data_IF_118663812416
#
_entry.id   IF_118663812416
#
_cell.length_a   1.000
_cell.length_b   1.000
_cell.length_c   1.000
_cell.angle_alpha   90.00
_cell.angle_beta   90.00
_cell.angle_gamma   90.00
#
_symmetry.space_group_name_H-M   'P 1'
#
loop_
_entity.id
_entity.type
_entity.pdbx_description
1 polymer ?
#
# COMPACT_ATOMS: atom_id res chain seq x y z
N UNK A 1 -13.04 11.39 12.71
CA UNK A 1 -13.99 10.52 12.52
C UNK A 1 -13.23 9.44 11.17
N UNK A 2 -12.50 8.48 11.26
CA UNK A 2 -12.01 7.72 10.23
C UNK A 2 -13.06 7.53 8.81
N UNK A 3 -13.04 7.76 7.97
CA UNK A 3 -13.66 7.40 6.72
C UNK A 3 -13.80 5.60 6.81
N UNK A 4 -14.64 5.02 6.87
CA UNK A 4 -14.39 3.58 6.61
C UNK A 4 -14.53 3.15 5.25
N UNK A 5 -13.33 2.54 4.54
CA UNK A 5 -12.97 2.18 3.59
C UNK A 5 -12.57 1.27 3.22
N UNK A 6 -13.58 -0.14 3.28
CA UNK A 6 -13.82 -1.58 2.78
C UNK A 6 -12.52 -2.19 2.17
N UNK A 7 -11.25 -1.32 1.30
CA UNK A 7 -10.38 -2.09 0.80
C UNK A 7 -9.56 -1.52 1.42
N UNK A 8 -9.30 -0.66 2.55
CA UNK A 8 -8.18 -0.53 3.56
C UNK A 8 -8.34 -1.40 4.89
N UNK A 9 -9.62 -1.65 5.04
CA UNK A 9 -10.10 -2.81 6.58
C UNK A 9 -9.42 -3.86 5.67
N UNK A 10 -9.59 -4.05 4.41
CA UNK A 10 -9.58 -6.03 4.01
C UNK A 10 -8.05 -5.72 4.05
N UNK A 11 -7.05 -4.84 4.30
CA UNK A 11 -5.50 -5.23 4.35
C UNK A 11 -4.72 -5.32 5.82
N UNK A 12 -5.76 -4.43 6.34
CA UNK A 12 -5.26 -4.09 7.82
C UNK A 12 -4.20 -5.70 8.70
N UNK A 13 -5.27 -6.47 8.40
CA UNK A 13 -4.60 -7.77 9.42
C UNK A 13 -3.26 -7.99 8.97
N UNK A 14 -2.64 -8.21 7.27
CA UNK A 14 -1.51 -8.98 6.70
C UNK A 14 -0.31 -7.24 6.72
N UNK A 15 -1.05 -6.92 7.68
CA UNK A 15 0.43 -5.25 7.65
C UNK A 15 0.58 -5.42 9.21
N UNK A 16 2.02 -5.16 9.59
CA UNK A 16 2.45 -4.42 10.88
C UNK A 16 1.73 -3.70 11.75
N UNK A 17 1.79 -3.58 12.95
CA UNK A 17 0.69 -2.29 13.73
C UNK A 17 0.73 -1.21 13.26
N UNK A 18 2.20 -0.67 12.97
CA UNK A 18 2.57 0.47 12.65
C UNK A 18 1.89 0.94 11.33
N UNK A 19 2.13 0.05 10.74
CA UNK A 19 1.56 0.26 9.55
C UNK A 19 -0.09 0.51 9.17
N UNK A 20 -1.03 -0.54 10.18
CA UNK A 20 -2.36 -0.03 10.35
C UNK A 20 -2.51 1.04 10.74
N UNK A 21 -2.01 1.79 11.50
CA UNK A 21 -2.11 3.40 11.81
C UNK A 21 -2.30 4.35 10.79
N UNK A 22 -0.97 3.87 10.21
CA UNK A 22 -0.38 4.69 8.81
C UNK A 22 -1.64 4.46 7.88
N UNK A 23 -1.93 3.59 7.17
CA UNK A 23 -3.30 3.65 6.39
C UNK A 23 -4.70 4.10 7.36
N UNK A 24 -4.67 3.77 8.04
CA UNK A 24 -6.07 4.88 9.11
C UNK A 24 -6.19 5.62 9.01
N UNK A 25 -4.97 6.61 8.91
CA UNK A 25 -4.60 8.20 9.22
C UNK A 25 -5.06 8.37 8.30
N UNK A 26 -4.17 7.72 7.13
CA UNK A 26 -4.15 8.47 5.75
C UNK A 26 -5.62 9.06 4.93
N UNK A 27 -6.88 8.08 5.94
CA UNK A 27 -8.46 8.05 5.28
C UNK A 27 -9.17 9.02 6.43
N UNK A 28 -8.06 9.44 7.15
CA UNK A 28 -8.89 10.72 8.47
C UNK A 28 -9.26 12.04 7.99
N UNK A 29 -10.22 12.26 7.78
CA UNK A 29 -11.14 13.57 6.99
C UNK A 29 -9.69 15.04 8.05
N UNK A 30 -9.26 14.68 8.96
CA UNK A 30 -7.99 15.84 9.28
C UNK A 30 -7.04 16.06 8.36
N UNK A 31 -6.95 14.77 7.61
CA UNK A 31 -5.33 14.34 6.51
C UNK A 31 -6.26 14.15 5.50
N UNK A 32 -7.39 15.05 5.10
CA UNK A 32 -7.72 14.55 3.63
C UNK A 32 -7.03 15.71 2.60
N UNK A 33 -6.97 16.92 3.14
CA UNK A 33 -5.79 18.06 2.51
C UNK A 33 -4.54 18.25 2.86
N UNK A 34 -4.31 17.02 3.89
CA UNK A 34 -2.88 17.27 4.13
C UNK A 34 -1.85 16.72 3.41
N UNK A 35 -1.15 17.11 2.59
CA UNK A 35 -0.26 16.49 1.34
C UNK A 35 1.16 16.09 2.43
N UNK A 36 1.88 17.33 3.39
CA UNK A 36 2.57 16.62 3.85
C UNK A 36 2.68 15.67 5.00
N UNK A 37 1.56 15.41 5.30
CA UNK A 37 1.16 14.39 6.41
C UNK A 37 0.85 12.87 5.61
N UNK A 38 0.18 12.93 4.21
CA UNK A 38 0.34 11.94 3.25
C UNK A 38 1.59 11.19 3.00
N UNK A 39 2.51 12.31 1.96
CA UNK A 39 3.76 12.21 1.79
C UNK A 39 4.55 11.38 2.87
N UNK A 40 4.44 11.83 4.08
CA UNK A 40 4.99 10.80 5.25
C UNK A 40 4.36 9.56 5.49
N UNK A 41 3.61 9.32 5.71
CA UNK A 41 2.55 8.07 5.74
C UNK A 41 3.03 7.32 4.11
N UNK A 42 3.24 7.71 2.84
CA UNK A 42 3.99 7.28 1.95
C UNK A 42 5.00 6.55 2.04
N UNK A 43 6.02 7.79 2.32
CA UNK A 43 7.85 6.65 2.93
C UNK A 43 7.28 6.34 3.81
N UNK A 44 7.08 5.78 4.73
CA UNK A 44 6.55 4.75 5.42
C UNK A 44 6.00 3.17 4.86
N UNK A 45 5.73 3.93 3.93
CA UNK A 45 5.04 2.75 3.17
C UNK A 45 5.87 1.78 2.07
N UNK A 46 6.39 2.87 1.43
CA UNK A 46 7.80 2.79 0.44
C UNK A 46 8.51 1.74 1.33
N UNK A 47 9.34 1.90 2.78
CA UNK A 47 10.31 1.44 3.41
C UNK A 47 9.43 -0.03 3.42
N UNK A 48 8.09 -0.20 4.05
CA UNK A 48 7.69 -1.64 4.57
C UNK A 48 7.69 -2.72 3.32
N UNK A 49 7.49 -1.94 1.69
CA UNK A 49 7.60 -2.88 0.69
C UNK A 49 8.93 -3.16 0.44
N UNK A 50 10.10 -2.10 0.94
CA UNK A 50 11.50 -2.62 0.44
C UNK A 50 12.13 -3.87 1.40
N UNK A 51 11.31 -3.87 3.35
CA UNK A 51 11.74 -4.72 4.09
C UNK A 51 11.11 -6.27 3.63
N UNK A 52 9.92 -6.04 3.14
CA UNK A 52 8.70 -7.05 2.23
C UNK A 52 9.42 -7.32 0.89
N UNK A 53 10.35 -6.92 0.75
CA UNK A 53 10.71 -7.51 -1.10
C UNK A 53 11.03 -8.99 -1.48
N UNK A 54 11.68 -9.43 -0.58
CA UNK A 54 11.23 -11.14 -1.35
C UNK A 54 9.99 -11.60 -0.66
N UNK A 55 9.06 -11.34 -0.28
CA UNK A 55 7.82 -11.99 -0.30
C UNK A 55 6.68 -11.18 -1.24
N UNK A 56 7.13 -9.91 -1.44
CA UNK A 56 5.74 -8.98 -2.03
C UNK A 56 6.59 -9.27 -3.77
N UNK A 57 7.94 -9.52 -4.08
CA UNK A 57 8.26 -9.44 -5.58
C UNK A 57 8.22 -10.87 -5.62
N UNK A 58 7.22 -11.63 -5.80
CA UNK A 58 7.27 -13.24 -6.60
C UNK A 58 6.13 -12.57 -7.58
N UNK A 59 6.51 -13.81 -8.96
CA UNK A 59 5.21 -14.36 -9.39
C UNK A 59 4.42 -14.74 -9.21
N UNK A 60 3.26 -14.10 -9.79
CA UNK A 60 2.69 -13.50 -10.37
C UNK A 60 2.86 -11.71 -9.89
N UNK A 61 3.17 -11.69 -8.81
CA UNK A 61 2.78 -9.82 -8.35
C UNK A 61 3.97 -8.79 -8.88
N UNK A 62 4.97 -9.21 -9.21
CA UNK A 62 6.16 -8.64 -9.27
C UNK A 62 5.99 -7.45 -10.59
N UNK A 63 5.02 -7.28 -11.42
CA UNK A 63 4.41 -6.16 -12.02
C UNK A 63 4.05 -4.88 -10.93
N UNK A 64 2.62 -5.53 -10.35
CA UNK A 64 2.29 -4.60 -9.59
C UNK A 64 3.27 -3.99 -8.21
N UNK A 65 3.98 -5.09 -7.78
CA UNK A 65 5.26 -4.49 -6.85
C UNK A 65 5.90 -3.41 -7.79
N UNK A 66 6.46 -3.38 -9.13
CA UNK A 66 7.21 -2.50 -9.50
C UNK A 66 7.02 -1.49 -9.43
N UNK A 67 5.55 -1.59 -9.79
CA UNK A 67 4.66 -0.13 -9.98
C UNK A 67 4.15 0.60 -8.75
N UNK A 68 4.06 -0.20 -7.86
CA UNK A 68 3.39 0.53 -6.48
C UNK A 68 5.19 0.80 -5.89
N UNK A 69 6.30 0.67 -6.05
CA UNK A 69 7.38 1.13 -5.66
C UNK A 69 7.53 1.68 -6.12
N UNK A 70 7.69 1.94 -7.24
CA UNK A 70 8.12 3.12 -8.55
C UNK A 70 6.93 4.51 -8.08
N UNK A 71 5.68 4.32 -7.74
CA UNK A 71 4.90 5.57 -7.64
C UNK A 71 5.26 6.23 -6.10
N UNK A 72 5.80 5.02 -5.09
CA UNK A 72 5.75 5.49 -3.47
C UNK A 72 6.89 6.47 -3.76
N UNK A 73 8.04 6.11 -4.67
CA UNK A 73 9.33 6.47 -4.79
C UNK A 73 9.59 7.82 -5.38
N UNK A 74 8.51 7.67 -6.39
CA UNK A 74 8.00 9.52 -7.29
C UNK A 74 7.56 10.14 -6.25
N UNK A 75 6.45 10.13 -5.62
CA UNK A 75 6.27 11.05 -4.41
C UNK A 75 7.72 11.43 -3.43
N UNK A 76 8.54 10.43 -2.95
CA UNK A 76 9.62 11.28 -2.25
C UNK A 76 10.75 12.02 -3.14
N UNK A 77 10.49 11.65 -4.54
CA UNK A 77 11.27 13.01 -5.22
C UNK A 77 11.10 14.09 -6.06
N UNK A 78 9.41 14.10 -6.35
CA UNK A 78 8.66 14.70 -7.47
C UNK A 78 8.09 15.58 -6.80
N UNK A 79 8.43 16.42 -5.75
CA UNK A 79 7.80 17.31 -4.81
C UNK A 79 7.66 18.88 -5.52
N UNK A 80 8.99 18.62 -6.55
CA UNK A 80 9.16 20.48 -7.09
C UNK A 80 8.40 20.53 -8.46
N UNK A 81 8.02 19.26 -9.14
CA UNK A 81 7.82 19.15 -10.37
C UNK A 81 6.48 19.38 -10.58
N UNK A 82 5.50 19.35 -9.48
CA UNK A 82 4.39 19.08 -9.69
C UNK A 82 3.39 20.52 -8.85
N UNK A 83 2.29 20.79 -9.34
CA UNK A 83 1.02 21.70 -8.59
C UNK A 83 0.46 20.79 -7.25
N UNK A 84 0.42 21.35 -6.14
CA UNK A 84 -0.61 20.56 -4.99
C UNK A 84 -1.07 19.70 -5.32
N UNK A 85 -2.37 19.76 -6.13
CA UNK A 85 -3.62 19.38 -6.66
C UNK A 85 -2.83 17.66 -7.36
N UNK A 86 -1.56 17.82 -8.17
CA UNK A 86 -1.58 17.17 -8.80
C UNK A 86 -0.52 16.09 -7.72
N UNK A 87 0.15 16.61 -7.14
CA UNK A 87 1.06 15.69 -5.79
C UNK A 87 -0.52 15.14 -4.82
N UNK A 88 -1.41 16.05 -4.59
CA UNK A 88 -2.51 14.58 -3.68
C UNK A 88 -3.00 13.82 -4.51
N UNK A 89 -3.03 13.98 -5.91
CA UNK A 89 -3.47 13.11 -6.49
C UNK A 89 -2.81 11.82 -6.97
N UNK A 90 -1.34 11.98 -7.04
CA UNK A 90 -0.64 11.17 -7.02
C UNK A 90 0.26 10.58 -5.62
N UNK A 91 0.01 11.13 -4.68
CA UNK A 91 -0.14 10.57 -2.93
C UNK A 91 -1.40 9.54 -3.05
N UNK A 92 -2.94 9.56 -3.58
CA UNK A 92 -4.12 8.81 -3.63
C UNK A 92 -3.82 7.73 -4.35
N UNK A 93 -3.09 7.36 -5.66
CA UNK A 93 -2.65 6.82 -6.86
C UNK A 93 -1.89 6.12 -5.84
N UNK A 94 -0.57 6.24 -5.72
CA UNK A 94 0.58 5.50 -4.36
C UNK A 94 -0.43 4.83 -3.71
N UNK A 95 -0.73 5.11 -2.72
CA UNK A 95 -1.70 4.61 -1.23
C UNK A 95 -2.62 3.36 -2.22
N UNK A 96 -3.78 3.74 -2.93
CA UNK A 96 -4.11 2.73 -2.94
C UNK A 96 -3.25 1.22 -4.08
N UNK A 97 -2.79 1.63 -4.61
CA UNK A 97 -1.17 0.70 -5.29
C UNK A 97 -1.00 0.21 -4.36
N UNK A 98 -0.81 0.91 -3.09
CA UNK A 98 0.00 -0.25 -2.11
C UNK A 98 -0.99 -1.30 -1.46
N UNK A 99 -2.00 -0.65 -1.07
CA UNK A 99 -3.44 -1.85 -0.59
C UNK A 99 -3.14 -2.92 -1.41
N UNK A 100 -3.69 -2.26 -2.77
CA UNK A 100 -3.74 -3.52 -3.96
C UNK A 100 -2.64 -4.32 -4.05
N UNK A 101 -1.28 -3.91 -4.15
CA UNK A 101 -0.20 -4.99 -3.54
C UNK A 101 -0.41 -5.71 -2.79
N UNK A 102 -1.13 -5.54 -1.26
CA UNK A 102 -0.86 -6.11 0.12
C UNK A 102 -2.14 -7.68 -0.51
N UNK A 103 -3.58 -6.51 -0.89
CA UNK A 103 -4.14 -8.05 -1.32
C UNK A 103 -3.70 -9.00 -1.97
N UNK A 104 -3.36 -8.51 -3.42
CA UNK A 104 -3.02 -9.06 -4.14
C UNK A 104 -1.88 -10.45 -3.66
N UNK A 105 -0.87 -10.08 -2.80
CA UNK A 105 -0.20 -10.91 -2.34
C UNK A 105 -0.95 -12.33 -1.07
N UNK A 106 -1.54 -11.40 -0.26
CA UNK A 106 -2.93 -12.33 0.55
C UNK A 106 -3.69 -13.66 -0.22
N UNK A 107 -4.04 -12.89 -1.61
CA UNK A 107 -5.11 -13.90 -2.44
C UNK A 107 -3.60 -14.86 -2.76
N UNK A 108 -2.34 -14.41 -3.43
CA UNK A 108 -1.71 -15.57 -3.38
C UNK A 108 -1.42 -16.87 -2.86
N UNK A 109 -0.95 -16.47 -1.32
CA UNK A 109 -1.39 -16.91 -0.19
C UNK A 109 -1.79 -17.93 -0.09
N UNK A 110 -3.50 -17.38 0.13
CA UNK A 110 -4.72 -18.38 0.12
C UNK A 110 -4.86 -19.04 -1.38
N UNK A 111 -4.16 -18.92 -2.23
CA UNK A 111 -4.53 -20.31 -3.42
C UNK A 111 -3.54 -20.96 -2.87
N UNK A 112 -2.23 -20.89 -2.47
CA UNK A 112 -1.22 -22.10 -2.38
C UNK A 112 -1.46 -22.75 -1.22
N UNK A 113 -2.27 -21.77 0.24
CA UNK A 113 -2.39 -22.51 1.28
C UNK A 113 -4.08 -23.35 0.93
N UNK A 114 -4.59 -22.99 -0.42
CA UNK A 114 -5.81 -24.32 -0.82
C UNK A 114 -5.13 -25.51 -1.59
N UNK A 115 -3.66 -25.42 -2.33
CA UNK A 115 -3.63 -26.39 -2.89
C UNK A 115 -3.13 -27.34 -2.19
N UNK A 116 -2.25 -27.12 -1.03
CA UNK A 116 -1.79 -27.61 0.37
C UNK A 116 -3.29 -28.88 0.79
N UNK A 117 -4.06 -27.92 1.30
CA UNK A 117 -5.19 -28.55 1.80
C UNK A 117 -5.81 -29.64 0.95
N UNK A 118 -5.51 -29.53 -0.62
CA UNK A 118 -6.33 -30.56 -1.40
C UNK A 118 -5.42 -31.45 -1.71
N UNK A 119 -3.81 -31.63 -0.94
CA UNK A 119 -2.82 -32.73 -1.39
C UNK A 119 -3.52 -33.72 0.04
N UNK A 120 -3.72 -32.88 0.85
CA UNK A 120 -3.94 -33.90 2.41
C UNK A 120 -5.18 -34.60 2.35
N UNK A 121 -6.18 -34.59 1.05
CA UNK A 121 -7.25 -35.95 0.93
C UNK A 121 -6.50 -37.57 0.00
#
# INVERSE_FOLDING_TARGET
MTKRDADVDSVLPDVQSDIRLDLLSYLDFKNENNLEQKMNILRRLYLDIEERGDELYKDPNRKLYTTTKSLLNNVRHHRKDFDEEKLMTNCDLAFYHYIHLIRAHKLYQDKDLIKELRQLK
#
